data_IF_516791010920
#
_entry.id   IF_516791010920
#
_cell.length_a   1.000
_cell.length_b   1.000
_cell.length_c   1.000
_cell.angle_alpha   90.00
_cell.angle_beta   90.00
_cell.angle_gamma   90.00
#
_symmetry.space_group_name_H-M   'P 1'
#
loop_
_entity.id
_entity.type
_entity.pdbx_description
1 polymer ?
#
# COMPACT_ATOMS: atom_id res chain seq x y z
N UNK A 1 -33.57 -33.88 -54.95
CA UNK A 1 -32.68 -34.36 -53.71
C UNK A 1 -32.29 -33.60 -53.15
N UNK A 2 -32.52 -33.29 -52.08
CA UNK A 2 -32.05 -31.84 -51.17
C UNK A 2 -30.76 -32.40 -50.26
N UNK A 3 -29.97 -31.71 -50.32
CA UNK A 3 -28.71 -32.32 -49.61
C UNK A 3 -28.21 -30.79 -48.65
N UNK A 4 -28.96 -31.68 -47.47
CA UNK A 4 -28.92 -30.90 -45.88
C UNK A 4 -27.31 -30.65 -46.12
N UNK A 5 -27.06 -29.52 -45.90
CA UNK A 5 -25.44 -28.34 -46.00
C UNK A 5 -25.52 -28.89 -43.97
N UNK A 6 -24.92 -29.33 -43.03
CA UNK A 6 -24.81 -29.01 -41.56
C UNK A 6 -23.36 -27.63 -41.64
N UNK A 7 -23.90 -27.08 -40.94
CA UNK A 7 -23.08 -26.34 -40.67
C UNK A 7 -22.60 -26.16 -39.33
N UNK A 8 -21.58 -27.06 -39.32
CA UNK A 8 -21.01 -26.99 -38.22
C UNK A 8 -20.33 -25.47 -37.21
N UNK A 9 -21.06 -24.82 -36.49
CA UNK A 9 -20.83 -23.96 -35.86
C UNK A 9 -19.86 -24.46 -34.53
N UNK A 10 -18.60 -24.32 -35.04
CA UNK A 10 -17.12 -24.34 -34.23
C UNK A 10 -17.71 -23.03 -33.08
N UNK A 11 -18.44 -23.31 -31.91
CA UNK A 11 -17.90 -22.61 -31.04
C UNK A 11 -16.78 -22.63 -30.33
N UNK A 12 -15.69 -21.74 -30.48
CA UNK A 12 -14.32 -21.09 -29.91
C UNK A 12 -14.65 -20.72 -28.78
N UNK A 13 -14.51 -21.60 -28.06
CA UNK A 13 -14.29 -21.13 -26.37
C UNK A 13 -13.13 -20.45 -26.48
N UNK A 14 -13.03 -19.41 -26.25
CA UNK A 14 -11.83 -19.05 -26.02
C UNK A 14 -11.89 -18.40 -24.84
N UNK A 15 -11.45 -19.34 -24.11
CA UNK A 15 -11.06 -19.21 -22.42
C UNK A 15 -9.67 -17.92 -22.00
N UNK A 16 -10.19 -16.83 -22.00
CA UNK A 16 -9.78 -15.62 -21.53
C UNK A 16 -9.37 -16.38 -19.80
N UNK A 17 -7.75 -16.67 -20.45
CA UNK A 17 -6.98 -16.93 -18.72
C UNK A 17 -6.83 -15.88 -18.66
N UNK A 18 -7.62 -15.03 -17.73
CA UNK A 18 -6.95 -14.12 -16.37
C UNK A 18 -5.80 -14.44 -15.63
N UNK A 19 -4.76 -14.17 -16.72
CA UNK A 19 -3.54 -14.10 -15.97
C UNK A 19 -3.95 -12.76 -14.61
N UNK A 20 -4.62 -13.35 -13.78
CA UNK A 20 -4.82 -12.50 -12.15
C UNK A 20 -3.67 -12.87 -11.70
N UNK A 21 -3.10 -11.93 -12.12
CA UNK A 21 -1.37 -11.45 -11.01
C UNK A 21 -1.62 -11.19 -10.07
N UNK A 22 -1.26 -11.80 -8.82
CA UNK A 22 -2.05 -11.85 -7.51
C UNK A 22 -1.17 -10.44 -7.02
N UNK A 23 -1.97 -9.31 -7.40
CA UNK A 23 -1.73 -8.29 -6.77
C UNK A 23 -1.28 -8.07 -5.56
N UNK A 24 0.09 -7.82 -4.97
CA UNK A 24 0.96 -8.07 -4.14
C UNK A 24 0.80 -6.93 -2.61
N UNK A 25 0.00 -7.29 -1.83
CA UNK A 25 0.20 -6.58 -0.55
C UNK A 25 1.13 -5.71 -0.38
N UNK A 26 1.36 -4.47 -0.34
CA UNK A 26 2.35 -3.75 0.47
C UNK A 26 2.05 -3.23 1.53
N UNK A 27 2.82 -3.24 2.68
CA UNK A 27 3.14 -2.26 3.95
C UNK A 27 4.05 -1.46 4.04
N UNK A 28 3.82 -0.54 4.81
CA UNK A 28 4.69 0.66 3.98
C UNK A 28 4.99 1.08 5.83
N UNK A 29 6.04 1.31 6.37
CA UNK A 29 6.41 1.82 7.63
C UNK A 29 7.38 3.08 7.35
N UNK A 30 6.73 4.56 8.23
CA UNK A 30 7.41 5.66 7.87
C UNK A 30 7.48 5.76 9.09
N UNK A 31 8.92 6.18 9.09
CA UNK A 31 8.88 6.63 11.04
C UNK A 31 9.40 8.46 10.67
N UNK A 32 9.34 9.21 11.30
CA UNK A 32 9.08 10.58 11.58
C UNK A 32 10.05 11.04 13.16
N UNK A 33 10.18 12.60 13.15
CA UNK A 33 11.09 13.07 14.17
C UNK A 33 10.23 14.37 14.47
N UNK A 34 9.56 14.62 15.54
CA UNK A 34 9.13 15.57 15.92
C UNK A 34 10.07 16.62 16.49
N UNK A 35 9.67 17.95 17.29
CA UNK A 35 10.32 18.89 17.95
C UNK A 35 8.93 18.81 18.96
N UNK A 36 9.58 19.35 20.36
CA UNK A 36 8.60 19.59 21.63
C UNK A 36 7.02 19.61 21.49
N UNK A 37 7.01 18.22 20.93
CA UNK A 37 5.55 16.93 21.11
C UNK A 37 4.82 17.54 19.93
N UNK A 38 5.85 17.98 19.02
CA UNK A 38 4.84 18.22 17.34
C UNK A 38 4.42 17.05 16.66
N UNK A 39 4.83 15.53 17.54
CA UNK A 39 4.46 14.30 16.31
C UNK A 39 3.37 14.44 16.93
N UNK A 40 2.53 14.61 18.22
CA UNK A 40 2.01 13.98 18.79
C UNK A 40 0.53 14.95 18.94
N UNK A 41 0.94 16.03 18.53
CA UNK A 41 -0.14 17.00 18.13
C UNK A 41 -0.44 17.16 16.38
N UNK A 42 0.63 16.44 15.60
CA UNK A 42 0.52 16.38 13.93
C UNK A 42 -0.97 15.17 13.97
N UNK A 43 -0.55 13.83 14.64
CA UNK A 43 -1.61 12.84 14.75
C UNK A 43 -3.22 13.70 15.17
N UNK A 44 -2.63 14.42 16.47
CA UNK A 44 -4.03 14.66 17.16
C UNK A 44 -5.16 15.22 16.04
N UNK A 45 -4.30 16.44 15.12
CA UNK A 45 -4.80 17.03 14.04
C UNK A 45 -5.42 16.20 12.76
N UNK A 46 -4.74 15.33 12.28
CA UNK A 46 -4.59 14.30 11.45
C UNK A 46 -5.95 13.43 11.47
N UNK A 47 -6.13 13.26 12.99
CA UNK A 47 -7.84 12.60 13.54
C UNK A 47 -8.92 13.41 14.11
N UNK A 48 -8.72 14.20 14.37
CA UNK A 48 -9.41 15.43 14.90
C UNK A 48 -10.30 15.80 13.48
N UNK A 49 -9.14 16.64 12.26
CA UNK A 49 -9.47 17.15 10.57
C UNK A 49 -10.30 16.27 10.45
N UNK A 50 -10.13 14.97 10.79
CA UNK A 50 -10.55 13.82 9.50
C UNK A 50 -9.91 13.27 8.43
N UNK A 51 -8.41 13.82 8.39
CA UNK A 51 -7.93 13.86 7.28
C UNK A 51 -7.55 11.97 7.29
N UNK A 52 -7.22 11.15 8.44
CA UNK A 52 -6.34 10.14 8.66
C UNK A 52 -7.59 9.50 8.39
N UNK A 53 -8.97 9.49 8.57
CA UNK A 53 -10.26 9.11 8.06
C UNK A 53 -10.73 9.18 6.53
N UNK A 54 -10.32 10.15 5.79
CA UNK A 54 -10.55 10.25 4.77
C UNK A 54 -9.28 9.21 3.59
N UNK A 55 -7.76 8.93 4.34
CA UNK A 55 -7.14 8.47 3.87
C UNK A 55 -7.61 6.27 4.21
N UNK A 56 -8.32 6.13 5.52
CA UNK A 56 -8.70 4.88 5.67
C UNK A 56 -9.59 4.48 4.43
N UNK A 57 -10.48 5.52 3.72
CA UNK A 57 -11.52 5.52 3.13
C UNK A 57 -11.04 5.13 1.65
N UNK A 58 -9.66 5.39 1.42
CA UNK A 58 -9.34 5.26 0.11
C UNK A 58 -9.36 3.69 -0.06
N UNK A 59 -9.88 3.66 -1.75
CA UNK A 59 -10.01 2.01 -2.14
C UNK A 59 -8.66 1.00 -2.33
N UNK A 60 -9.17 0.04 -1.34
CA UNK A 60 -7.64 -0.80 -1.01
C UNK A 60 -6.69 -0.39 -0.16
N UNK A 61 -7.17 0.61 0.83
CA UNK A 61 -6.72 0.71 1.95
C UNK A 61 -6.83 0.06 3.19
N UNK A 62 -6.22 -0.93 3.70
CA UNK A 62 -6.16 -2.21 4.51
C UNK A 62 -5.75 -1.36 5.94
N UNK A 63 -5.23 -0.74 6.19
CA UNK A 63 -4.20 0.12 7.43
C UNK A 63 -3.94 1.80 7.06
N UNK A 64 -3.82 2.02 8.07
CA UNK A 64 -2.93 3.30 8.37
C UNK A 64 -3.24 3.89 10.18
N UNK A 65 -2.24 3.58 10.71
CA UNK A 65 -2.10 3.16 12.27
C UNK A 65 -0.83 4.35 12.20
N UNK A 66 -1.10 4.84 13.58
CA UNK A 66 -0.06 5.73 14.17
C UNK A 66 0.68 4.89 15.49
N UNK A 67 1.84 5.11 15.60
CA UNK A 67 2.59 4.33 16.81
C UNK A 67 3.69 5.38 16.94
N UNK A 68 3.94 5.63 18.61
CA UNK A 68 5.08 6.08 19.48
C UNK A 68 5.75 5.31 20.31
N UNK A 69 7.24 5.74 19.69
CA UNK A 69 7.75 4.60 20.18
C UNK A 69 8.24 5.28 21.53
N UNK A 70 8.19 4.14 22.71
CA UNK A 70 8.14 3.51 23.92
C UNK A 70 9.29 4.59 24.45
N UNK A 71 10.72 4.63 23.90
CA UNK A 71 12.02 5.16 24.47
C UNK A 71 11.88 6.59 23.73
N UNK A 72 11.45 6.89 22.35
CA UNK A 72 11.32 8.19 21.90
C UNK A 72 10.09 9.11 22.08
N UNK A 73 10.09 9.95 22.62
CA UNK A 73 9.11 10.96 23.04
C UNK A 73 8.44 11.53 22.07
N UNK A 74 9.65 12.13 21.05
CA UNK A 74 9.48 12.50 19.94
C UNK A 74 9.54 11.67 18.18
N UNK A 75 9.81 10.55 18.45
CA UNK A 75 9.35 9.76 17.50
C UNK A 75 7.61 9.74 17.08
N UNK A 76 7.61 9.45 15.94
CA UNK A 76 6.49 8.73 15.35
C UNK A 76 6.75 7.46 14.06
N UNK A 77 5.47 6.97 14.50
CA UNK A 77 6.18 5.57 12.92
C UNK A 77 4.75 5.23 12.83
N UNK A 78 4.06 5.77 11.52
CA UNK A 78 2.90 5.24 10.28
C UNK A 78 3.30 4.31 9.36
N UNK A 79 2.38 3.71 9.87
CA UNK A 79 2.22 2.06 9.36
C UNK A 79 1.07 2.39 8.42
N UNK A 80 1.01 2.34 7.32
CA UNK A 80 0.16 2.16 6.42
C UNK A 80 0.16 0.64 5.31
N UNK A 81 -0.81 0.27 4.94
CA UNK A 81 -1.40 -1.00 3.90
C UNK A 81 -1.98 -0.92 3.01
N UNK A 82 -1.74 -1.62 2.06
CA UNK A 82 -2.58 -1.20 0.70
C UNK A 82 -2.94 -2.71 -0.36
N UNK A 83 -3.45 -2.64 -0.07
CA UNK A 83 -3.87 -4.36 -1.23
C UNK A 83 -3.06 -4.67 -2.43
N UNK A 84 -1.95 -3.27 -3.07
CA UNK A 84 -1.80 -3.20 -4.26
C UNK A 84 -1.08 -1.79 -4.43
N UNK A 85 -0.23 -2.07 -5.11
CA UNK A 85 0.85 -0.82 -5.84
C UNK A 85 -0.32 0.33 -6.27
N UNK A 86 -1.67 -0.65 -6.95
CA UNK A 86 -2.53 0.81 -8.08
C UNK A 86 -3.14 1.81 -6.34
N UNK A 87 -3.23 0.72 -5.49
CA UNK A 87 -3.90 1.29 -4.41
C UNK A 87 -3.14 2.45 -3.59
N UNK A 88 -2.42 1.79 -3.60
CA UNK A 88 -1.18 3.43 -3.21
C UNK A 88 -0.96 4.30 -3.99
N UNK A 89 -1.30 3.75 -5.33
CA UNK A 89 -1.28 5.37 -6.41
C UNK A 89 -2.23 6.22 -6.08
N UNK A 90 -3.11 5.47 -6.02
CA UNK A 90 -4.62 6.59 -5.67
C UNK A 90 -4.65 7.49 -4.61
N UNK A 91 -4.23 6.83 -3.18
CA UNK A 91 -3.81 7.67 -2.17
C UNK A 91 -2.53 8.90 -2.18
N UNK A 92 -1.73 8.08 -3.05
CA UNK A 92 -0.96 9.08 -3.55
C UNK A 92 -1.32 10.26 -4.47
N UNK A 93 -2.38 10.58 -5.11
CA UNK A 93 -2.46 11.01 -5.77
C UNK A 93 -4.11 12.04 -5.36
N UNK A 94 -4.62 11.85 -3.88
CA UNK A 94 -5.47 11.85 -3.22
C UNK A 94 -5.50 13.28 -2.65
N UNK A 95 -6.49 14.33 -2.58
CA UNK A 95 -6.09 15.22 -1.52
C UNK A 95 -5.86 15.32 -0.49
N UNK A 96 -6.38 14.19 0.57
CA UNK A 96 -6.38 13.68 1.88
C UNK A 96 -4.84 13.26 2.10
N UNK A 97 -3.46 12.86 0.85
CA UNK A 97 -2.07 13.09 1.06
C UNK A 97 -1.46 14.61 1.04
N UNK A 98 -2.42 14.87 0.04
CA UNK A 98 -1.54 17.17 -0.15
C UNK A 98 -1.80 17.41 1.48
N UNK A 99 -2.93 17.13 1.90
CA UNK A 99 -3.20 17.74 3.26
C UNK A 99 -2.33 17.52 4.37
N UNK A 100 -2.12 16.09 4.25
CA UNK A 100 -1.25 14.99 5.14
C UNK A 100 0.15 15.81 5.27
N UNK A 101 0.78 15.78 3.74
CA UNK A 101 1.82 16.02 3.56
C UNK A 101 1.80 17.71 3.72
N UNK A 102 1.14 18.71 3.63
CA UNK A 102 1.09 20.27 4.12
C UNK A 102 0.98 20.00 6.02
N UNK A 103 0.20 18.82 6.27
CA UNK A 103 0.10 19.42 7.99
C UNK A 103 1.55 18.88 8.40
N UNK A 104 1.95 17.96 7.85
CA UNK A 104 2.83 17.09 8.27
C UNK A 104 4.44 18.32 7.95
N UNK A 105 4.13 19.30 7.30
CA UNK A 105 5.30 20.56 6.96
C UNK A 105 5.11 21.80 7.98
N UNK A 106 3.96 21.74 8.49
CA UNK A 106 3.52 22.67 9.47
C UNK A 106 3.87 22.52 10.67
N UNK A 107 3.41 20.85 10.95
CA UNK A 107 4.35 20.85 12.47
C UNK A 107 5.81 19.97 12.28
N UNK A 108 6.50 20.74 11.64
CA UNK A 108 7.92 20.31 11.35
C UNK A 108 8.76 18.57 11.52
N UNK A 109 7.63 17.79 10.91
CA UNK A 109 7.97 16.65 10.94
C UNK A 109 9.58 16.17 9.89
N UNK A 110 10.18 15.88 10.56
CA UNK A 110 11.37 15.58 9.95
C UNK A 110 12.01 14.07 9.65
N UNK A 111 13.37 13.90 9.69
CA UNK A 111 13.88 12.71 9.40
C UNK A 111 13.83 11.42 8.88
N UNK A 112 12.40 11.85 7.83
CA UNK A 112 11.92 10.82 7.35
C UNK A 112 12.41 9.78 6.97
N UNK A 113 12.07 7.93 7.17
CA UNK A 113 12.42 7.37 6.69
C UNK A 113 11.70 5.85 6.55
N UNK A 114 11.66 5.70 5.04
CA UNK A 114 10.82 4.39 4.68
C UNK A 114 10.99 3.06 4.51
N UNK A 115 10.85 2.18 4.79
CA UNK A 115 10.36 0.88 4.62
C UNK A 115 9.71 0.04 4.35
N UNK A 116 9.29 -0.55 3.14
CA UNK A 116 8.32 -1.09 2.58
C UNK A 116 8.44 -2.81 2.51
N UNK A 117 7.52 -3.66 2.72
CA UNK A 117 7.39 -4.96 3.62
C UNK A 117 6.40 -5.13 2.22
N UNK A 118 6.81 -6.84 1.89
CA UNK A 118 5.14 -7.34 1.07
C UNK A 118 5.89 -8.89 2.05
N UNK A 119 4.09 -9.06 2.64
CA UNK A 119 3.49 -10.05 3.31
C UNK A 119 4.22 -11.65 2.50
N UNK A 120 4.99 -12.84 3.62
CA UNK A 120 5.18 -13.96 2.72
C UNK A 120 4.04 -14.67 3.08
N UNK A 121 3.10 -15.41 1.50
CA UNK A 121 2.40 -16.04 1.74
C UNK A 121 2.84 -17.56 2.40
N UNK A 122 2.22 -17.96 3.51
CA UNK A 122 2.47 -19.56 3.86
C UNK A 122 2.37 -20.19 2.97
N UNK A 123 3.32 -21.38 2.76
CA UNK A 123 3.34 -21.81 2.13
C UNK A 123 4.11 -22.20 0.57
N UNK A 124 4.51 -20.75 0.37
CA UNK A 124 5.71 -20.66 -0.68
C UNK A 124 7.02 -20.67 0.09
N UNK A 125 7.57 -21.26 -0.29
CA UNK A 125 9.38 -21.56 -0.10
C UNK A 125 9.87 -21.07 -1.28
N UNK A 126 10.24 -19.73 -0.73
CA UNK A 126 11.56 -18.77 -1.44
C UNK A 126 12.30 -19.52 -1.79
N UNK A 127 12.88 -19.95 -2.85
CA UNK A 127 14.14 -20.48 -3.66
C UNK A 127 15.70 -19.72 -3.45
N UNK A 128 16.36 -20.09 -2.26
CA UNK A 128 17.45 -19.35 -2.41
C UNK A 128 18.00 -18.69 -3.27
N UNK A 129 18.44 -17.61 -3.53
CA UNK A 129 19.14 -16.95 -4.18
C UNK A 129 20.20 -17.80 -4.94
N UNK A 130 20.29 -18.41 -6.49
CA UNK A 130 20.89 -19.10 -6.89
C UNK A 130 22.29 -18.27 -6.92
N UNK A 131 23.36 -19.19 -6.19
CA UNK A 131 24.60 -18.50 -6.28
C UNK A 131 25.25 -18.72 -7.38
N UNK A 132 24.98 -17.42 -7.86
CA UNK A 132 25.94 -17.29 -9.32
C UNK A 132 27.88 -17.79 -9.19
N UNK A 133 27.94 -19.03 -9.17
CA UNK A 133 29.31 -19.39 -9.38
C UNK A 133 29.91 -18.50 -10.58
N UNK A 134 30.51 -17.54 -10.05
CA UNK A 134 31.47 -16.69 -11.34
C UNK A 134 32.88 -17.60 -11.29
N UNK A 135 33.08 -18.26 -12.52
CA UNK A 135 34.38 -18.88 -12.90
C UNK A 135 35.26 -18.21 -13.02
#
# INVERSE_FOLDING_TARGET
MKTKRILCIITSLLCLATLQGHAQQLTINIRYTGQNGSARKYVEEMESSGIADRIRAVEGCLGYDYFFPADDTEGLLLIDSWENQEALNRYHASPAMQEATALREEYGLGGRTVKMFTPIMPGRQQDPPEKNNVQ
#
